data_IF_624533526469
#
_entry.id   IF_624533526469
#
_cell.length_a   1.000
_cell.length_b   1.000
_cell.length_c   1.000
_cell.angle_alpha   90.00
_cell.angle_beta   90.00
_cell.angle_gamma   90.00
#
_symmetry.space_group_name_H-M   'P 1'
#
loop_
_entity.id
_entity.type
_entity.pdbx_description
1 polymer ?
#
# COMPACT_ATOMS: atom_id res chain seq x y z
N UNK A 1 31.76 -16.06 16.34
CA UNK A 1 31.33 -14.91 16.83
C UNK A 1 30.69 -14.59 15.81
N UNK A 2 29.33 -15.12 16.27
CA UNK A 2 28.20 -13.96 14.76
C UNK A 2 27.83 -12.62 15.69
N UNK A 3 28.19 -12.25 14.18
CA UNK A 3 27.89 -10.41 14.34
C UNK A 3 25.99 -10.44 14.63
N UNK A 4 25.57 -9.83 15.00
CA UNK A 4 24.02 -9.33 14.88
C UNK A 4 23.14 -9.06 13.60
N UNK A 5 22.74 -10.01 13.06
CA UNK A 5 22.44 -9.02 11.49
C UNK A 5 21.69 -8.29 11.71
N UNK A 6 22.13 -6.97 10.91
CA UNK A 6 21.38 -5.77 10.82
C UNK A 6 19.62 -6.21 10.08
N UNK A 7 19.14 -5.90 11.10
CA UNK A 7 17.00 -6.20 10.85
C UNK A 7 16.95 -5.70 8.73
N UNK A 8 16.45 -6.83 8.09
CA UNK A 8 15.90 -6.30 7.22
C UNK A 8 14.94 -4.86 7.00
N UNK A 9 15.07 -4.27 6.23
CA UNK A 9 14.07 -3.26 6.15
C UNK A 9 12.46 -3.34 5.65
N UNK A 10 11.15 -3.24 6.02
CA UNK A 10 10.23 -3.55 6.17
C UNK A 10 9.39 -3.11 4.85
N UNK A 11 7.86 -3.77 4.28
CA UNK A 11 7.30 -3.27 3.63
C UNK A 11 5.86 -3.68 4.25
N UNK A 12 4.93 -2.69 4.41
CA UNK A 12 3.82 -2.68 4.65
C UNK A 12 2.80 -3.28 3.82
N UNK A 13 1.70 -4.58 4.18
CA UNK A 13 1.23 -4.63 3.05
C UNK A 13 -0.48 -4.47 3.12
N UNK A 14 -1.13 -3.84 2.36
CA UNK A 14 -2.77 -3.56 2.73
C UNK A 14 -2.91 -4.53 1.16
N UNK A 15 -3.86 -5.36 1.47
CA UNK A 15 -5.02 -6.06 0.55
C UNK A 15 -6.19 -5.43 -0.21
N UNK A 16 -6.58 -5.72 -1.04
CA UNK A 16 -7.79 -5.32 -1.84
C UNK A 16 -9.32 -5.49 -1.11
N UNK A 17 -10.19 -4.53 -1.41
CA UNK A 17 -11.23 -4.59 -0.65
C UNK A 17 -12.20 -6.48 -1.27
N UNK A 18 -12.44 -6.89 0.22
CA UNK A 18 -13.42 -7.81 0.07
C UNK A 18 -12.30 -9.47 0.07
N UNK A 19 -10.88 -9.04 0.56
CA UNK A 19 -9.92 -9.88 1.03
C UNK A 19 -9.40 -9.64 2.08
N UNK A 20 -8.47 -10.74 2.54
CA UNK A 20 -7.68 -10.57 3.71
C UNK A 20 -6.19 -11.01 3.29
N UNK A 21 -5.42 -10.24 4.40
CA UNK A 21 -3.49 -10.08 4.89
C UNK A 21 -3.32 -11.75 4.17
N UNK A 22 -3.90 -13.04 4.74
CA UNK A 22 -3.90 -13.92 4.39
C UNK A 22 -3.65 -14.47 2.65
N UNK A 23 -4.95 -13.97 2.57
CA UNK A 23 -4.74 -14.10 0.74
C UNK A 23 -3.68 -13.53 0.48
N UNK A 24 -3.88 -12.16 0.25
CA UNK A 24 -2.52 -11.17 -0.49
C UNK A 24 -1.62 -11.83 0.03
N UNK A 25 -1.02 -12.47 0.69
CA UNK A 25 0.45 -13.15 0.94
C UNK A 25 0.03 -13.89 -0.14
N UNK A 26 -0.91 -14.86 0.36
CA UNK A 26 -0.64 -16.35 -0.97
C UNK A 26 -0.45 -15.84 -2.68
N UNK A 27 -1.32 -14.99 -2.90
CA UNK A 27 -1.19 -13.56 -4.46
C UNK A 27 0.11 -13.40 -4.33
N UNK A 28 0.88 -13.12 -3.34
CA UNK A 28 2.16 -12.30 -3.40
C UNK A 28 3.25 -12.85 -3.14
N UNK A 29 2.86 -14.36 -3.19
CA UNK A 29 3.82 -15.60 -2.54
C UNK A 29 5.36 -15.16 -3.06
N UNK A 30 5.43 -15.62 -4.56
CA UNK A 30 6.35 -15.78 -5.79
C UNK A 30 7.39 -14.15 -5.37
N UNK A 31 6.59 -13.35 -5.25
CA UNK A 31 7.44 -11.93 -4.89
C UNK A 31 7.88 -11.66 -3.88
N UNK A 32 7.23 -12.42 -3.03
CA UNK A 32 7.83 -12.37 -1.28
C UNK A 32 9.26 -12.87 -1.60
N UNK A 33 8.98 -14.27 -1.85
CA UNK A 33 10.17 -15.36 -1.84
C UNK A 33 11.27 -15.11 -2.73
N UNK A 34 11.23 -13.73 -3.85
CA UNK A 34 11.98 -13.84 -4.42
C UNK A 34 12.92 -11.93 -3.55
N UNK A 35 12.10 -11.30 -3.31
CA UNK A 35 12.37 -10.42 -2.23
C UNK A 35 13.07 -10.63 -0.79
N UNK A 36 12.43 -11.70 -0.09
CA UNK A 36 12.99 -11.91 1.28
C UNK A 36 14.31 -11.68 1.78
N UNK A 37 15.45 -11.97 0.87
CA UNK A 37 16.79 -11.79 1.14
C UNK A 37 17.16 -10.31 1.62
N UNK A 38 16.22 -9.23 0.80
CA UNK A 38 16.29 -7.69 0.91
C UNK A 38 14.85 -7.24 1.81
N UNK A 39 13.77 -7.30 2.24
CA UNK A 39 12.92 -7.10 2.64
C UNK A 39 12.21 -8.22 3.51
N UNK A 40 11.80 -7.36 4.74
CA UNK A 40 9.95 -8.26 5.36
C UNK A 40 8.97 -7.66 4.61
N UNK A 41 7.96 -8.41 4.35
CA UNK A 41 6.55 -7.85 3.94
C UNK A 41 5.50 -8.33 5.17
N UNK A 42 5.29 -7.50 5.58
CA UNK A 42 4.12 -7.65 6.51
C UNK A 42 2.66 -7.48 5.82
N UNK A 43 1.93 -8.08 6.15
CA UNK A 43 0.03 -7.94 5.36
C UNK A 43 -0.64 -7.60 6.66
N UNK A 44 -1.30 -6.79 6.46
CA UNK A 44 -2.51 -5.89 7.75
C UNK A 44 -3.65 -6.16 7.10
N UNK A 45 -4.75 -6.91 7.93
CA UNK A 45 -5.94 -6.73 7.78
C UNK A 45 -6.70 -5.69 8.60
N UNK A 46 -7.80 -5.50 7.10
CA UNK A 46 -8.60 -4.03 6.88
C UNK A 46 -9.36 -4.10 8.13
N UNK A 47 -10.47 -3.03 8.72
CA UNK A 47 -10.94 -3.26 10.40
C UNK A 47 -12.47 -3.46 9.82
N UNK A 48 -13.00 -3.49 8.60
CA UNK A 48 -14.60 -4.03 8.56
C UNK A 48 -14.17 -5.14 7.58
N UNK A 49 -15.71 -5.97 8.39
CA UNK A 49 -15.72 -7.23 7.73
C UNK A 49 -17.07 -7.02 6.67
N UNK A 50 -16.89 -7.49 5.85
CA UNK A 50 -17.81 -7.28 4.04
C UNK A 50 -17.37 -8.47 3.53
N UNK A 51 -18.26 -8.64 2.22
CA UNK A 51 -18.30 -9.78 1.12
C UNK A 51 -16.84 -10.06 0.30
N UNK A 52 -16.98 -11.30 -0.06
CA UNK A 52 -15.79 -11.55 -0.86
C UNK A 52 -15.75 -10.39 -2.06
N UNK A 53 -14.34 -9.94 -2.20
CA UNK A 53 -14.13 -9.22 -3.62
C UNK A 53 -14.13 -9.87 -4.89
N UNK A 54 -14.22 -9.10 -5.93
CA UNK A 54 -13.85 -10.02 -7.14
C UNK A 54 -12.78 -10.39 -7.29
N UNK A 55 -12.97 -11.92 -8.58
CA UNK A 55 -11.97 -12.98 -7.82
C UNK A 55 -11.44 -13.72 -6.66
N UNK A 56 -11.88 -13.01 -5.74
CA UNK A 56 -11.42 -14.09 -4.02
C UNK A 56 -12.08 -15.71 -4.34
N UNK A 57 -13.41 -15.75 -4.58
CA UNK A 57 -14.50 -16.95 -5.07
C UNK A 57 -14.20 -17.39 -6.18
N UNK A 58 -14.15 -18.72 -6.43
CA UNK A 58 -14.20 -19.54 -5.34
C UNK A 58 -12.63 -20.21 -4.86
N UNK A 59 -11.47 -19.43 -5.46
CA UNK A 59 -10.17 -20.07 -5.16
C UNK A 59 -9.66 -19.77 -3.72
N UNK A 60 -10.57 -18.56 -2.82
CA UNK A 60 -10.35 -18.12 -1.38
C UNK A 60 -11.89 -18.64 -0.26
N UNK A 61 -12.27 -19.49 -0.01
CA UNK A 61 -13.05 -19.80 0.05
C UNK A 61 -13.22 -19.80 2.01
N UNK A 62 -13.90 -19.20 2.58
CA UNK A 62 -14.75 -18.51 3.47
C UNK A 62 -14.48 -19.10 4.67
N UNK A 63 -14.52 -20.51 4.64
CA UNK A 63 -13.71 -21.09 5.26
C UNK A 63 -12.10 -21.50 6.31
N UNK A 64 -11.60 -21.06 5.11
CA UNK A 64 -10.25 -20.90 4.96
C UNK A 64 -9.84 -19.49 5.49
N UNK A 65 -10.14 -18.69 4.92
CA UNK A 65 -9.96 -17.39 4.30
C UNK A 65 -10.49 -15.61 4.95
N UNK A 66 -11.49 -16.65 6.05
CA UNK A 66 -12.50 -15.47 6.04
C UNK A 66 -12.41 -15.04 7.16
N UNK A 67 -13.11 -14.12 8.37
CA UNK A 67 -14.12 -13.46 7.44
C UNK A 67 -13.38 -12.24 6.03
N UNK A 68 -14.35 -11.97 5.12
CA UNK A 68 -13.15 -10.69 4.38
C UNK A 68 -13.31 -9.28 4.89
N UNK A 69 -12.55 -8.36 4.51
CA UNK A 69 -12.52 -7.24 5.19
C UNK A 69 -12.14 -6.35 4.12
N UNK A 70 -12.83 -4.94 4.79
CA UNK A 70 -12.43 -3.80 3.52
C UNK A 70 -11.57 -2.89 4.08
N UNK A 71 -11.07 -2.01 3.58
CA UNK A 71 -10.08 -0.54 4.43
C UNK A 71 -11.54 0.46 4.53
N UNK A 72 -12.66 0.35 3.92
CA UNK A 72 -13.63 1.49 4.18
C UNK A 72 -14.74 1.21 4.50
N UNK A 73 -15.62 1.77 5.27
CA UNK A 73 -17.08 1.40 5.98
C UNK A 73 -18.14 2.22 4.88
N UNK A 74 -17.59 3.39 4.05
CA UNK A 74 -17.89 3.99 2.83
C UNK A 74 -16.89 4.62 2.04
N UNK A 75 -17.20 4.29 0.85
CA UNK A 75 -16.12 4.94 -0.19
C UNK A 75 -16.35 6.55 -0.30
N UNK A 76 -17.48 7.05 -0.06
CA UNK A 76 -18.04 8.17 0.04
C UNK A 76 -17.24 9.29 0.50
N UNK A 77 -16.88 8.80 2.10
CA UNK A 77 -16.01 9.55 3.00
C UNK A 77 -14.84 9.59 2.56
N UNK A 78 -14.55 8.21 2.35
CA UNK A 78 -12.82 8.08 1.57
C UNK A 78 -12.25 8.44 2.54
N UNK A 79 -12.01 8.25 4.19
CA UNK A 79 -11.24 8.49 5.39
C UNK A 79 -11.27 7.55 6.02
N UNK A 80 -11.67 6.10 5.25
CA UNK A 80 -11.69 4.92 6.12
C UNK A 80 -12.54 5.19 7.52
N UNK A 81 -12.85 5.73 8.20
CA UNK A 81 -13.72 5.71 9.03
C UNK A 81 -14.79 4.77 9.02
N UNK A 82 -15.71 4.44 10.09
CA UNK A 82 -16.93 3.64 10.57
C UNK A 82 -18.36 4.71 9.64
N UNK A 83 -19.21 3.62 9.61
CA UNK A 83 -20.26 4.20 9.00
C UNK A 83 -20.92 5.21 9.57
N UNK A 84 -21.16 5.65 10.67
CA UNK A 84 -21.32 6.75 11.41
C UNK A 84 -20.31 8.20 11.71
N UNK A 85 -19.01 8.13 10.90
CA UNK A 85 -18.21 8.95 10.85
C UNK A 85 -17.19 9.39 11.66
N UNK A 86 -17.46 8.82 12.75
CA UNK A 86 -16.76 8.98 14.59
C UNK A 86 -15.84 7.98 14.32
N UNK A 87 -14.41 8.87 15.13
CA UNK A 87 -13.67 8.17 15.83
C UNK A 87 -12.50 7.93 15.11
N UNK A 88 -11.57 7.56 14.90
CA UNK A 88 -10.42 7.41 14.72
C UNK A 88 -10.20 7.14 13.07
N UNK A 89 -9.56 8.08 12.03
CA UNK A 89 -9.30 8.12 10.68
C UNK A 89 -9.00 6.64 10.49
N UNK A 90 -8.94 6.36 9.03
CA UNK A 90 -8.30 5.54 8.37
C UNK A 90 -7.21 5.17 8.48
N UNK A 91 -6.18 6.32 7.84
CA UNK A 91 -4.76 6.74 7.96
C UNK A 91 -4.30 6.58 9.91
N UNK A 92 -4.42 7.01 10.55
CA UNK A 92 -4.15 7.01 11.75
C UNK A 92 -4.76 5.89 12.48
N UNK A 93 -5.52 4.97 12.02
CA UNK A 93 -5.61 3.72 12.56
C UNK A 93 -4.43 2.92 11.91
N UNK A 94 -4.60 2.57 10.49
CA UNK A 94 -3.12 1.74 10.05
C UNK A 94 -1.68 2.54 10.50
N UNK A 95 -1.80 3.65 10.71
CA UNK A 95 -0.53 4.23 10.95
C UNK A 95 -0.26 3.74 12.87
N UNK A 96 -1.06 3.53 13.86
CA UNK A 96 -1.02 2.85 14.90
C UNK A 96 -1.08 1.07 14.98
N UNK A 97 -1.63 0.71 13.93
CA UNK A 97 -1.20 -1.23 13.38
C UNK A 97 0.29 -1.04 12.98
N UNK A 98 0.87 -0.19 12.21
CA UNK A 98 2.51 -0.23 12.25
C UNK A 98 3.05 0.12 13.16
N UNK A 99 2.77 0.35 14.09
CA UNK A 99 3.62 0.78 15.32
C UNK A 99 3.45 -0.28 16.98
N UNK A 100 1.89 -0.61 16.79
CA UNK A 100 1.69 -1.91 17.54
C UNK A 100 2.22 -3.29 16.74
N UNK A 101 3.03 -3.22 15.64
CA UNK A 101 3.56 -4.23 15.14
C UNK A 101 4.88 -4.79 15.99
N UNK A 102 5.35 -5.71 16.26
CA UNK A 102 6.30 -6.42 17.16
C UNK A 102 7.16 -7.07 15.48
N UNK A 103 8.07 -6.31 15.11
CA UNK A 103 9.02 -6.51 14.51
C UNK A 103 10.55 -5.46 14.05
N UNK A 104 11.21 -5.77 14.37
CA UNK A 104 12.45 -5.30 14.31
C UNK A 104 12.55 -4.96 12.07
N UNK A 105 13.43 -3.70 12.72
CA UNK A 105 13.56 -3.22 10.96
C UNK A 105 13.08 -2.12 10.73
N UNK A 106 13.45 -0.98 10.22
CA UNK A 106 12.66 0.33 9.71
C UNK A 106 11.60 -0.06 8.82
N UNK A 107 10.24 0.56 8.61
CA UNK A 107 9.57 0.95 7.51
C UNK A 107 9.93 1.68 6.45
N UNK A 108 9.93 1.35 5.55
CA UNK A 108 11.02 1.60 4.30
C UNK A 108 9.77 2.32 2.90
N UNK A 109 8.80 1.00 2.97
CA UNK A 109 7.79 1.06 2.00
C UNK A 109 6.44 0.77 2.41
N UNK A 110 5.59 1.11 1.54
CA UNK A 110 3.96 0.15 1.68
C UNK A 110 3.87 0.04 0.63
N UNK A 111 3.04 -1.61 0.48
CA UNK A 111 2.38 -2.04 -0.87
C UNK A 111 1.16 -2.41 -0.36
N UNK A 112 0.24 -1.67 -2.03
CA UNK A 112 -1.42 -1.80 -1.70
C UNK A 112 -1.72 -2.56 -2.71
N UNK A 113 -2.90 -3.43 -2.81
CA UNK A 113 -3.49 -4.11 -4.10
C UNK A 113 -4.82 -3.37 -4.00
N UNK A 114 -5.02 -3.00 -5.15
CA UNK A 114 -6.33 -2.44 -5.97
C UNK A 114 -7.17 -1.80 -4.50
N UNK A 115 -8.01 -1.88 -3.54
CA UNK A 115 -8.07 -0.69 -2.45
C UNK A 115 -7.34 -0.34 -1.65
N UNK A 116 -6.38 -1.59 -1.25
CA UNK A 116 -5.26 -0.92 -0.83
C UNK A 116 -4.28 -0.05 -1.32
N UNK A 117 -4.38 0.46 -2.91
CA UNK A 117 -3.38 1.31 -3.33
C UNK A 117 -4.28 2.80 -2.66
N UNK A 118 -4.95 2.78 -2.32
CA UNK A 118 -5.62 4.13 -1.50
C UNK A 118 -5.01 4.56 -0.14
N UNK A 119 -5.00 3.17 0.66
CA UNK A 119 -4.27 2.99 1.93
C UNK A 119 -2.76 3.47 2.03
N UNK A 120 -1.95 3.48 0.66
CA UNK A 120 -0.64 3.50 0.51
C UNK A 120 -0.71 4.95 0.35
N UNK A 121 -1.51 5.35 -0.58
CA UNK A 121 -1.33 7.02 -1.24
C UNK A 121 -1.84 7.34 0.10
N UNK A 122 -2.57 7.62 1.17
CA UNK A 122 -3.20 8.16 1.80
C UNK A 122 -1.93 8.50 3.31
N UNK A 123 -1.54 7.47 3.48
CA UNK A 123 0.03 7.30 4.60
C UNK A 123 0.91 8.15 3.69
N UNK A 124 1.32 8.01 2.58
CA UNK A 124 2.17 9.17 1.60
C UNK A 124 2.18 10.16 1.94
N UNK A 125 0.58 10.64 1.92
CA UNK A 125 -0.11 12.23 1.30
C UNK A 125 0.65 12.28 3.03
N UNK A 126 -0.41 11.88 3.83
CA UNK A 126 -0.26 12.14 5.26
C UNK A 126 1.11 12.50 5.52
N UNK A 127 1.97 11.77 5.64
CA UNK A 127 3.32 11.39 5.50
C UNK A 127 4.22 12.93 5.10
N UNK A 128 3.51 13.50 3.57
CA UNK A 128 4.63 14.65 3.21
C UNK A 128 3.85 15.68 3.91
N UNK A 129 2.26 15.65 4.55
CA UNK A 129 1.77 16.73 4.84
C UNK A 129 2.02 16.88 6.60
N UNK A 130 2.64 16.18 7.21
CA UNK A 130 3.45 16.23 8.50
C UNK A 130 4.75 16.69 8.01
N UNK A 131 5.53 16.66 6.98
CA UNK A 131 6.80 17.49 6.81
C UNK A 131 6.45 19.29 6.57
N UNK A 132 5.58 19.22 5.45
CA UNK A 132 5.39 20.32 4.88
C UNK A 132 4.63 21.38 6.03
N UNK A 133 3.85 20.51 6.96
CA UNK A 133 3.89 21.52 8.33
C UNK A 133 4.35 21.38 9.45
N UNK A 134 6.08 21.22 9.30
CA UNK A 134 6.79 20.97 9.99
C UNK A 134 6.28 20.58 11.18
N UNK A 135 5.40 19.44 11.73
CA UNK A 135 5.15 18.67 12.58
C UNK A 135 6.59 17.97 13.06
N UNK A 136 6.62 18.01 14.56
CA UNK A 136 7.73 17.59 15.25
C UNK A 136 7.41 15.91 15.06
N UNK A 137 8.44 15.13 14.83
CA UNK A 137 8.69 13.79 14.66
C UNK A 137 9.02 13.20 16.49
N UNK A 138 7.87 12.14 16.49
CA UNK A 138 8.08 11.06 17.62
C UNK A 138 9.12 10.45 17.36
N UNK A 139 10.15 9.94 18.52
CA UNK A 139 10.71 8.58 18.28
C UNK A 139 10.18 7.47 18.27
N UNK A 140 10.51 6.54 16.54
CA UNK A 140 9.97 5.78 16.03
C UNK A 140 8.59 6.41 14.88
N UNK A 141 8.98 7.62 14.91
CA UNK A 141 8.00 7.75 13.79
C UNK A 141 8.01 7.34 12.46
N UNK A 142 7.21 6.36 11.68
CA UNK A 142 7.69 5.89 10.23
C UNK A 142 8.21 6.85 9.34
N UNK A 143 9.17 6.38 8.16
CA UNK A 143 9.39 7.36 7.27
C UNK A 143 9.50 6.55 5.82
N UNK A 144 8.57 6.01 5.42
CA UNK A 144 8.90 5.43 4.31
C UNK A 144 9.04 6.32 3.26
N UNK A 145 9.92 5.72 2.58
CA UNK A 145 10.65 5.60 1.01
C UNK A 145 10.45 6.20 -0.15
N UNK A 146 9.54 4.75 -0.13
CA UNK A 146 8.54 4.77 -1.29
C UNK A 146 7.28 3.66 -1.23
N UNK A 147 6.09 4.13 -2.09
CA UNK A 147 5.17 3.14 -2.11
C UNK A 147 4.87 2.54 -3.15
N UNK A 148 4.16 1.36 -3.04
CA UNK A 148 3.97 0.30 -4.15
C UNK A 148 2.74 0.20 -4.42
N UNK A 149 1.92 0.83 -6.06
CA UNK A 149 0.56 0.19 -6.00
C UNK A 149 0.36 -0.63 -7.24
N UNK A 150 -0.40 -1.78 -6.81
CA UNK A 150 -0.78 -2.76 -7.44
C UNK A 150 -2.52 -2.61 -8.03
N UNK A 151 -2.59 -2.83 -9.10
CA UNK A 151 -4.17 -3.03 -9.72
C UNK A 151 -4.84 -2.27 -9.37
N UNK A 152 -4.48 -0.93 -9.10
CA UNK A 152 -5.14 0.60 -7.89
C UNK A 152 -6.49 1.23 -8.69
N UNK A 153 -6.70 2.07 -7.80
CA UNK A 153 -7.60 2.72 -8.49
C UNK A 153 -8.42 3.60 -7.26
N UNK A 154 -9.08 5.24 -7.14
CA UNK A 154 -9.83 5.92 -7.24
C UNK A 154 -8.70 6.56 -5.94
N UNK A 155 -9.43 7.65 -4.87
CA UNK A 155 -8.31 8.52 -4.14
C UNK A 155 -7.45 8.03 -3.04
N UNK A 156 -6.19 8.71 -2.46
CA UNK A 156 -6.31 8.43 -1.81
C UNK A 156 -7.13 7.91 -0.02
N UNK A 157 -6.57 7.42 0.51
CA UNK A 157 -7.51 7.31 1.94
C UNK A 157 -7.50 8.70 2.75
N UNK A 158 -8.46 9.62 2.77
CA UNK A 158 -7.95 10.81 3.52
C UNK A 158 -7.52 10.91 5.14
N UNK A 159 -6.41 11.79 5.52
CA UNK A 159 -6.15 11.56 6.83
C UNK A 159 -6.63 12.86 7.28
N UNK A 160 -6.88 13.01 8.46
CA UNK A 160 -7.36 13.77 9.67
C UNK A 160 -6.57 15.66 9.37
N UNK A 161 -5.20 15.09 9.41
CA UNK A 161 -4.22 16.19 8.64
C UNK A 161 -4.80 17.16 7.51
N UNK A 162 -5.62 16.10 6.35
CA UNK A 162 -5.77 16.30 5.32
C UNK A 162 -7.06 17.24 5.05
N UNK A 163 -8.13 17.00 6.15
CA UNK A 163 -9.20 17.47 6.36
C UNK A 163 -9.19 18.87 6.42
N UNK A 164 -8.23 18.98 7.13
CA UNK A 164 -7.52 21.17 7.84
C UNK A 164 -6.63 21.76 7.07
N UNK A 165 -6.22 20.90 6.16
CA UNK A 165 -5.85 21.83 4.68
C UNK A 165 -6.72 22.05 3.32
N UNK A 166 -6.52 23.93 3.35
CA UNK A 166 -7.41 24.16 2.40
C UNK A 166 -6.89 24.04 0.67
N UNK A 167 -5.72 23.54 0.49
CA UNK A 167 -4.81 23.67 -0.75
C UNK A 167 -5.27 22.25 -1.30
N UNK A 168 -6.15 22.44 -2.26
CA UNK A 168 -6.49 21.21 -3.47
C UNK A 168 -5.72 20.53 -4.36
N UNK A 169 -4.64 20.95 -4.57
CA UNK A 169 -3.54 20.57 -5.30
C UNK A 169 -2.46 19.59 -4.90
N UNK A 170 -2.29 19.06 -3.72
CA UNK A 170 -1.01 18.24 -3.39
C UNK A 170 -0.79 17.06 -3.96
N UNK A 171 0.13 16.99 -5.13
CA UNK A 171 0.79 15.82 -5.89
C UNK A 171 1.62 14.98 -4.89
N UNK A 172 1.22 13.23 -4.42
CA UNK A 172 2.44 12.46 -4.01
C UNK A 172 3.65 12.85 -4.70
N UNK A 173 4.75 13.49 -3.84
CA UNK A 173 5.88 13.57 -4.68
C UNK A 173 6.98 12.12 -4.02
N UNK A 174 6.42 11.53 -2.93
CA UNK A 174 7.12 10.65 -2.17
C UNK A 174 7.50 9.23 -3.57
N UNK A 175 8.22 8.10 -4.16
CA UNK A 175 9.01 7.85 -5.03
C UNK A 175 7.80 6.88 -5.05
N UNK A 176 7.04 6.31 -5.90
CA UNK A 176 6.50 5.10 -6.01
C UNK A 176 6.45 4.33 -7.81
N UNK A 177 5.86 3.22 -7.25
CA UNK A 177 5.84 2.07 -8.50
C UNK A 177 4.44 1.60 -8.54
N UNK A 178 3.98 1.99 -9.86
CA UNK A 178 2.33 2.15 -10.00
C UNK A 178 2.70 0.52 -11.40
N UNK A 179 1.98 -0.76 -10.61
CA UNK A 179 1.78 -1.66 -11.59
C UNK A 179 0.31 -1.81 -12.19
N UNK A 180 -0.12 -1.44 -13.11
CA UNK A 180 -1.42 -1.75 -13.79
C UNK A 180 -1.61 -2.72 -14.94
N UNK A 181 -3.06 -3.19 -14.72
CA UNK A 181 -3.37 -4.72 -15.83
C UNK A 181 -4.05 -3.99 -17.08
N UNK A 182 -3.04 -3.96 -17.84
CA UNK A 182 -3.69 -3.60 -19.20
C UNK A 182 -4.79 -4.28 -19.43
N UNK A 183 -5.40 -5.67 -19.00
CA UNK A 183 -7.05 -6.21 -19.11
C UNK A 183 -7.62 -5.93 -17.86
N UNK A 184 -7.24 -5.69 -16.80
CA UNK A 184 -7.40 -5.43 -15.56
C UNK A 184 -9.20 -4.22 -15.73
N UNK A 185 -10.29 -4.33 -15.37
CA UNK A 185 -11.61 -3.53 -15.17
C UNK A 185 -10.80 -2.33 -14.85
N UNK A 186 -9.58 -2.17 -13.76
CA UNK A 186 -9.75 -0.83 -12.91
C UNK A 186 -8.24 -0.15 -13.72
N UNK A 187 -8.21 -0.88 -15.12
CA UNK A 187 -6.84 -0.33 -15.66
C UNK A 187 -6.98 1.29 -16.07
N UNK A 188 -7.92 1.81 -16.15
CA UNK A 188 -8.37 3.44 -16.43
C UNK A 188 -8.06 4.19 -15.35
N UNK A 189 -8.93 3.36 -13.86
CA UNK A 189 -8.91 3.49 -12.42
C UNK A 189 -7.67 3.85 -12.47
N UNK A 190 -6.75 3.25 -12.51
CA UNK A 190 -5.12 3.31 -12.57
C UNK A 190 -4.66 4.39 -12.39
N UNK A 191 -4.62 4.64 -14.41
CA UNK A 191 -4.17 5.69 -14.72
C UNK A 191 -4.74 7.12 -13.67
N UNK A 192 -6.14 7.08 -13.93
CA UNK A 192 -6.79 8.49 -13.42
C UNK A 192 -6.52 8.83 -11.63
N UNK A 193 -6.17 7.41 -10.81
CA UNK A 193 -5.79 7.44 -9.93
C UNK A 193 -3.70 8.02 -9.72
N UNK A 194 -2.87 7.87 -11.08
CA UNK A 194 -1.85 8.05 -10.75
C UNK A 194 -1.53 9.50 -11.63
N UNK A 195 -2.47 9.92 -12.57
CA UNK A 195 -2.30 11.28 -12.66
C UNK A 195 -3.37 12.60 -11.65
N UNK A 196 -4.36 12.06 -11.02
CA UNK A 196 -4.85 12.66 -9.83
C UNK A 196 -4.01 13.03 -8.54
N UNK A 197 -3.04 12.24 -8.56
CA UNK A 197 -2.59 12.42 -6.96
C UNK A 197 -1.40 11.73 -6.49
N UNK A 198 -0.38 11.73 -7.99
CA UNK A 198 1.10 11.48 -7.71
C UNK A 198 1.74 12.35 -8.81
N UNK A 199 2.82 12.61 -7.98
CA UNK A 199 3.88 13.64 -8.99
C UNK A 199 4.55 12.56 -10.55
N UNK A 200 4.28 12.86 -11.54
CA UNK A 200 5.09 12.47 -12.27
C UNK A 200 6.46 11.87 -12.20
N UNK A 201 6.92 13.03 -12.03
CA UNK A 201 8.54 13.00 -12.21
C UNK A 201 9.18 11.91 -10.29
N UNK A 202 8.06 11.58 -10.16
CA UNK A 202 8.71 10.57 -8.75
C UNK A 202 7.48 9.53 -8.56
N UNK A 203 7.27 9.19 -9.81
CA UNK A 203 6.59 8.45 -10.60
C UNK A 203 6.93 6.57 -11.47
N UNK A 204 7.01 5.83 -10.94
CA UNK A 204 7.48 4.91 -12.14
C UNK A 204 6.01 3.89 -12.74
N UNK A 205 5.94 4.16 -13.72
CA UNK A 205 4.82 3.15 -14.09
C UNK A 205 5.20 1.20 -15.05
N UNK A 206 4.45 0.54 -14.98
CA UNK A 206 4.36 -0.49 -15.46
C UNK A 206 2.98 -1.33 -15.94
N UNK A 207 2.86 -0.93 -16.94
CA UNK A 207 1.96 -1.64 -17.61
C UNK A 207 2.26 -2.97 -18.60
N UNK A 208 1.50 -4.30 -17.53
CA UNK A 208 1.27 -5.30 -17.81
C UNK A 208 0.38 -6.44 -18.42
N UNK A 209 0.19 -6.93 -19.29
CA UNK A 209 -0.98 -7.84 -19.90
C UNK A 209 -1.96 -8.65 -19.14
N UNK A 210 -2.33 -8.28 -17.93
CA UNK A 210 -2.61 -9.03 -16.58
C UNK A 210 -4.45 -8.11 -16.30
N UNK A 211 -5.00 -9.25 -16.18
CA UNK A 211 -6.41 -8.82 -15.50
C UNK A 211 -5.82 -8.75 -14.06
N UNK A 212 -7.10 -8.20 -13.07
CA UNK A 212 -6.95 -7.72 -11.49
C UNK A 212 -6.85 -8.65 -10.83
N UNK A 213 -4.80 -8.93 -11.04
CA UNK A 213 -4.33 -10.34 -9.99
C UNK A 213 -2.71 -9.78 -10.19
N UNK A 214 -1.70 -10.02 -8.78
CA UNK A 214 -0.62 -10.16 -8.89
C UNK A 214 -0.06 -10.54 -10.00
N UNK A 215 0.82 -9.85 -10.33
CA UNK A 215 1.74 -11.03 -11.58
C UNK A 215 2.43 -12.45 -11.05
N UNK A 216 2.40 -13.36 -11.82
CA UNK A 216 2.69 -15.14 -11.33
C UNK A 216 3.39 -15.56 -12.28
N UNK A 217 3.46 -15.26 -13.62
CA UNK A 217 4.58 -15.83 -14.94
C UNK A 217 6.05 -14.79 -14.11
N UNK A 218 7.26 -16.32 -13.97
CA UNK A 218 8.41 -16.12 -13.75
C UNK A 218 8.90 -14.69 -14.10
N UNK A 219 8.74 -14.66 -15.77
CA UNK A 219 9.54 -13.33 -16.26
C UNK A 219 8.92 -11.89 -15.55
N UNK A 220 7.43 -11.58 -15.49
CA UNK A 220 6.84 -10.78 -14.92
C UNK A 220 7.20 -10.75 -13.30
N UNK A 221 7.72 -11.71 -12.84
CA UNK A 221 7.48 -11.77 -11.22
C UNK A 221 9.67 -10.88 -11.13
N UNK A 222 9.96 -11.67 -11.83
CA UNK A 222 11.28 -11.10 -11.49
C UNK A 222 11.42 -9.16 -12.35
N UNK A 223 10.96 -9.07 -13.27
CA UNK A 223 10.85 -7.75 -13.63
C UNK A 223 10.39 -6.97 -12.68
N UNK A 224 9.47 -7.93 -12.25
CA UNK A 224 8.49 -6.89 -10.61
C UNK A 224 9.53 -6.30 -9.68
N UNK A 225 10.73 -7.32 -9.63
CA UNK A 225 11.77 -7.92 -8.27
C UNK A 225 12.79 -6.34 -8.91
N UNK A 226 13.25 -6.49 -10.01
CA UNK A 226 13.84 -5.42 -10.78
C UNK A 226 13.70 -4.28 -10.27
N UNK A 227 12.55 -3.94 -10.79
CA UNK A 227 11.51 -2.50 -10.45
C UNK A 227 11.43 -2.28 -9.32
N UNK A 228 11.40 -2.67 -8.56
CA UNK A 228 11.21 -2.54 -6.72
C UNK A 228 12.72 -2.18 -6.14
N UNK A 229 13.59 -3.09 -6.58
CA UNK A 229 14.73 -3.19 -6.13
C UNK A 229 15.42 -1.64 -6.29
N UNK A 230 15.29 -1.36 -7.80
CA UNK A 230 15.73 -0.11 -8.26
C UNK A 230 14.96 0.85 -7.81
N UNK A 231 13.66 0.99 -7.38
CA UNK A 231 13.45 2.20 -6.41
C UNK A 231 13.62 2.07 -5.27
N UNK A 232 14.07 1.24 -4.80
CA UNK A 232 14.97 1.56 -3.39
C UNK A 232 16.24 1.71 -3.28
N UNK A 233 16.49 1.67 -3.91
CA UNK A 233 18.55 1.94 -4.84
C UNK A 233 18.12 3.43 -4.85
N UNK A 234 17.27 4.18 -5.74
CA UNK A 234 17.16 5.42 -5.85
C UNK A 234 16.56 6.01 -4.52
N UNK A 235 15.85 5.58 -3.65
CA UNK A 235 15.76 6.49 -2.59
C UNK A 235 16.57 6.63 -1.26
N UNK A 236 17.78 5.49 -1.67
CA UNK A 236 19.04 5.84 -0.83
C UNK A 236 19.71 6.89 -1.24
N UNK A 237 19.71 7.67 -2.73
CA UNK A 237 20.87 7.90 -3.35
C UNK A 237 20.45 9.12 -3.04
N UNK A 238 19.33 10.24 -2.65
CA UNK A 238 18.85 11.01 -2.50
C UNK A 238 18.61 11.41 -0.92
N UNK A 239 19.81 10.79 0.11
CA UNK A 239 19.80 10.96 1.08
C UNK A 239 21.33 11.27 1.30
#
# INVERSE_FOLDING_TARGET
MSYPEVPRPRIACFHGGGSTASIFTEQSSQLISSLSPTFQFVFFDAPFECHAGPGILPAFAHEKYGPYRTWFASLERGDGRSVEGGGEGGVERVLRMLADEEGEGEWVGCMGFSQGTRVVGGLLLDQQRRREMRLPKAEGDIDFKFGILCMGGGAPMISDIMHSSLSEDHKITIPTLHLHGTKDTNFENGKKQLTGFYDQSAARVWDIAYHHAMPWYKADVLKFVELITSLNEDTKERL
#
